data_IF_509492798406
#
_entry.id   IF_509492798406
#
_cell.length_a   1.000
_cell.length_b   1.000
_cell.length_c   1.000
_cell.angle_alpha   90.00
_cell.angle_beta   90.00
_cell.angle_gamma   90.00
#
_symmetry.space_group_name_H-M   'P 1'
#
loop_
_entity.id
_entity.type
_entity.pdbx_description
1 polymer ?
#
# COMPACT_ATOMS: atom_id res chain seq x y z
N UNK A 1 2.58 -12.37 -1.27
CA UNK A 1 3.78 -11.30 -2.03
C UNK A 1 3.83 -10.37 -0.63
N UNK A 2 4.64 -9.64 -0.31
CA UNK A 2 4.92 -8.59 0.92
C UNK A 2 4.39 -7.16 0.01
N UNK A 3 3.05 -6.92 0.87
CA UNK A 3 3.03 -5.60 1.03
C UNK A 3 2.82 -4.30 2.45
N UNK A 4 2.85 -3.38 2.12
CA UNK A 4 2.25 -2.47 3.14
C UNK A 4 0.95 -1.86 3.37
N UNK A 5 0.48 -2.82 4.26
CA UNK A 5 -1.24 -2.16 4.43
C UNK A 5 -1.61 -1.38 5.52
N UNK A 6 -2.36 -0.56 5.21
CA UNK A 6 -3.18 0.11 6.68
C UNK A 6 -4.33 -0.68 7.07
N UNK A 7 -3.71 -1.77 8.42
CA UNK A 7 -4.59 -2.29 8.88
C UNK A 7 -5.45 -1.92 9.70
N UNK A 8 -5.84 -1.05 10.23
CA UNK A 8 -6.60 -0.50 11.43
C UNK A 8 -6.37 1.23 11.05
N UNK A 9 -7.63 1.77 11.37
CA UNK A 9 -7.78 3.11 11.73
C UNK A 9 -7.14 3.95 12.84
N UNK A 10 -5.71 3.67 12.80
CA UNK A 10 -4.16 4.61 13.73
C UNK A 10 -3.67 4.71 12.70
N UNK A 11 -2.21 5.48 13.53
CA UNK A 11 -0.80 5.73 13.33
C UNK A 11 -0.54 4.35 12.91
N UNK A 12 0.45 4.37 11.78
CA UNK A 12 1.03 3.24 11.34
C UNK A 12 0.95 2.67 9.99
N UNK A 13 1.78 1.69 9.40
CA UNK A 13 1.16 0.69 8.51
C UNK A 13 2.09 -0.24 8.63
N UNK A 14 2.06 -1.56 8.21
CA UNK A 14 1.59 -2.84 8.37
C UNK A 14 2.66 -3.69 7.31
N UNK A 15 3.71 -4.11 7.08
CA UNK A 15 4.13 -5.66 6.37
C UNK A 15 3.58 -6.84 6.42
N UNK A 16 2.67 -6.90 5.39
CA UNK A 16 1.77 -8.00 5.57
C UNK A 16 2.24 -9.12 4.24
N UNK A 17 2.02 -10.58 4.34
CA UNK A 17 2.01 -11.53 3.33
C UNK A 17 0.59 -11.78 2.60
N UNK A 18 0.21 -11.25 1.28
CA UNK A 18 -0.56 -11.02 0.78
C UNK A 18 -0.75 -11.91 -0.29
N UNK A 19 -2.23 -12.43 -0.98
CA UNK A 19 -2.08 -13.26 -2.13
C UNK A 19 -1.70 -12.47 -3.31
N UNK A 20 -0.99 -13.19 -4.26
CA UNK A 20 -0.71 -12.16 -5.59
C UNK A 20 -2.10 -11.92 -6.55
N UNK A 21 -2.20 -10.50 -6.72
CA UNK A 21 -3.53 -10.27 -7.23
C UNK A 21 -3.77 -10.80 -9.20
N UNK A 22 -4.86 -11.36 -8.98
CA UNK A 22 -5.63 -11.28 -10.21
C UNK A 22 -5.51 -10.31 -11.85
N UNK A 23 -5.43 -10.61 -13.00
CA UNK A 23 -5.25 -9.52 -13.75
C UNK A 23 -6.23 -10.13 -14.96
N UNK A 24 -7.37 -8.74 -15.17
CA UNK A 24 -8.68 -9.04 -15.89
C UNK A 24 -8.37 -8.59 -17.24
N UNK A 25 -9.02 -8.75 -18.43
CA UNK A 25 -9.23 -7.92 -19.31
C UNK A 25 -9.03 -6.28 -19.10
N UNK A 26 -8.03 -6.02 -20.09
CA UNK A 26 -7.79 -4.87 -20.06
C UNK A 26 -6.65 -4.14 -18.48
N UNK A 27 -6.68 -5.17 -17.99
CA UNK A 27 -5.73 -4.84 -16.75
C UNK A 27 -3.88 -5.17 -17.05
N UNK A 28 -2.90 -4.59 -16.09
CA UNK A 28 -1.72 -4.75 -16.04
C UNK A 28 -1.12 -5.24 -14.92
N UNK A 29 -0.57 -6.50 -14.75
CA UNK A 29 0.14 -6.98 -13.47
C UNK A 29 1.50 -6.34 -13.33
N UNK A 30 1.86 -5.71 -12.80
CA UNK A 30 3.20 -5.53 -12.46
C UNK A 30 4.33 -5.66 -11.43
N UNK A 31 5.32 -5.95 -11.79
CA UNK A 31 6.24 -6.65 -10.46
C UNK A 31 6.76 -5.25 -10.23
N UNK A 32 7.23 -4.95 -8.60
CA UNK A 32 7.38 -3.37 -8.45
C UNK A 32 8.68 -4.11 -8.12
N UNK A 33 9.96 -3.12 -8.34
CA UNK A 33 10.90 -3.80 -7.67
C UNK A 33 11.72 -2.10 -7.54
N UNK A 34 11.28 -0.87 -7.45
CA UNK A 34 11.34 0.20 -6.48
C UNK A 34 10.37 0.90 -6.24
N UNK A 35 9.76 1.65 -5.17
CA UNK A 35 8.62 2.77 -5.14
C UNK A 35 9.43 3.80 -4.29
N UNK A 36 8.94 4.74 -4.57
CA UNK A 36 8.77 5.99 -3.82
C UNK A 36 7.83 6.58 -2.34
N UNK A 37 8.29 7.13 -1.35
CA UNK A 37 7.73 7.65 -0.41
C UNK A 37 7.08 9.11 -0.81
N UNK A 38 6.36 9.84 -0.92
CA UNK A 38 5.84 11.39 -1.06
C UNK A 38 5.20 11.33 0.22
N UNK A 39 4.68 12.78 -0.01
CA UNK A 39 4.02 13.67 1.70
C UNK A 39 2.68 13.10 1.63
N UNK A 40 1.76 12.01 0.79
CA UNK A 40 0.23 11.95 0.81
C UNK A 40 0.58 10.54 1.51
N UNK A 41 1.91 9.65 1.23
CA UNK A 41 1.91 8.46 2.12
C UNK A 41 2.37 8.88 3.99
N UNK A 42 2.85 9.80 3.91
CA UNK A 42 3.22 10.43 5.38
C UNK A 42 1.74 10.56 5.66
N UNK A 43 0.98 11.51 5.54
CA UNK A 43 -0.39 11.49 6.02
C UNK A 43 -1.38 9.90 6.40
N UNK A 44 -1.39 9.30 5.49
CA UNK A 44 -1.44 7.96 5.54
C UNK A 44 -1.06 7.42 6.79
N UNK A 45 0.33 7.42 6.73
CA UNK A 45 1.15 6.62 8.05
C UNK A 45 0.63 7.44 9.28
N UNK A 46 0.78 8.52 9.13
CA UNK A 46 0.00 9.23 10.74
C UNK A 46 -0.97 9.35 11.18
N UNK A 47 -2.22 8.84 10.04
CA UNK A 47 -3.41 8.79 10.42
C UNK A 47 -3.99 10.57 10.95
N UNK A 48 -3.35 11.43 10.11
CA UNK A 48 -3.77 13.38 10.42
C UNK A 48 -5.17 13.15 9.98
N UNK A 49 -5.61 14.41 9.95
CA UNK A 49 -6.93 14.93 9.69
C UNK A 49 -6.98 14.94 7.62
N UNK A 50 -5.77 14.37 6.94
CA UNK A 50 -5.75 14.23 5.88
C UNK A 50 -5.60 12.77 5.41
N UNK A 51 -5.74 11.95 6.15
CA UNK A 51 -5.49 10.34 6.27
C UNK A 51 -6.76 10.16 5.75
#
# INVERSE_FOLDING_TARGET
>A
MKALVKHSPKVGIWMEDIPVPDCGTNEVKIKITHTGICGSDLHIYQWDEWA
#
